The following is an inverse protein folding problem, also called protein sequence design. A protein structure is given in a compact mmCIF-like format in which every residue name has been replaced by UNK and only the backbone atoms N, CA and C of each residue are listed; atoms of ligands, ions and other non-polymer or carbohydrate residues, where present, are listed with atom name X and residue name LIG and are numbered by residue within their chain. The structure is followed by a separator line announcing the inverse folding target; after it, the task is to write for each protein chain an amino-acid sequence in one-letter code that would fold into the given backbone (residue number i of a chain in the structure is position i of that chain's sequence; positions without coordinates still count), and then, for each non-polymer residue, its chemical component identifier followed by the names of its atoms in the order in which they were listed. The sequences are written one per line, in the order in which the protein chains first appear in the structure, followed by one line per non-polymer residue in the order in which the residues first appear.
data_IF_283942448669
#
_entry.id   IF_283942448669
#
_cell.length_a   1.000
_cell.length_b   1.000
_cell.length_c   1.000
_cell.angle_alpha   90.00
_cell.angle_beta   90.00
_cell.angle_gamma   90.00
#
_symmetry.space_group_name_H-M   'P 1'
#
loop_
_entity.id
_entity.type
_entity.pdbx_description
1 polymer ?
#
# COMPACT_ATOMS: atom_id res chain seq x y z
N UNK A 1 14.54 6.17 24.28
CA UNK A 1 14.77 5.00 23.76
C UNK A 1 15.00 4.81 22.23
N UNK A 2 15.64 4.88 21.48
CA UNK A 2 14.63 4.34 19.99
C UNK A 2 14.16 3.15 19.84
N UNK A 3 12.28 2.94 19.96
CA UNK A 3 11.90 1.60 19.28
C UNK A 3 12.16 1.35 17.89
N UNK A 4 13.03 0.42 17.62
CA UNK A 4 13.03 0.31 16.01
C UNK A 4 11.54 -0.06 15.70
N UNK A 5 11.61 0.54 14.35
CA UNK A 5 10.16 0.58 13.54
C UNK A 5 10.33 -1.24 13.15
N UNK A 6 8.88 -1.40 13.21
CA UNK A 6 8.40 -2.77 12.98
C UNK A 6 9.04 -3.37 11.74
N UNK A 7 9.54 -4.03 11.11
CA UNK A 7 9.79 -5.19 10.26
C UNK A 7 9.33 -6.46 9.90
N UNK A 8 8.88 -6.49 8.95
CA UNK A 8 8.63 -8.33 8.38
C UNK A 8 10.06 -8.69 7.55
N UNK A 9 10.95 -9.36 8.45
CA UNK A 9 11.86 -10.10 8.05
C UNK A 9 11.57 -11.48 6.79
N UNK A 10 12.18 -11.39 5.56
CA UNK A 10 12.37 -12.52 4.32
C UNK A 10 13.37 -13.26 4.49
N UNK A 11 13.47 -14.66 4.64
CA UNK A 11 14.37 -15.47 4.67
C UNK A 11 14.39 -16.40 3.35
N UNK A 12 15.28 -16.19 2.21
CA UNK A 12 15.46 -17.52 1.36
C UNK A 12 16.43 -18.53 1.35
N UNK A 13 15.40 -19.66 2.14
CA UNK A 13 16.00 -20.76 2.53
C UNK A 13 15.98 -22.05 1.81
N UNK A 14 15.98 -21.38 0.74
CA UNK A 14 15.66 -22.60 -0.44
C UNK A 14 17.20 -22.34 -1.58
N UNK A 15 17.22 -23.13 -2.66
CA UNK A 15 18.41 -23.04 -3.18
C UNK A 15 18.41 -22.53 -4.71
N UNK A 16 17.52 -21.44 -5.04
CA UNK A 16 17.28 -20.59 -6.21
C UNK A 16 17.02 -19.14 -5.48
N UNK A 17 17.31 -18.46 -6.51
CA UNK A 17 16.66 -16.75 -6.14
C UNK A 17 15.50 -16.84 -5.97
N UNK A 18 15.05 -15.95 -4.77
CA UNK A 18 13.54 -15.82 -4.39
C UNK A 18 13.02 -14.40 -4.74
N UNK A 19 11.97 -14.32 -5.80
CA UNK A 19 11.14 -12.93 -5.48
C UNK A 19 9.98 -12.82 -4.31
N UNK A 20 10.12 -11.93 -3.82
CA UNK A 20 9.10 -11.67 -2.52
C UNK A 20 8.09 -10.53 -3.03
N UNK A 21 6.75 -10.60 -2.84
CA UNK A 21 5.54 -9.19 -2.85
C UNK A 21 5.18 -9.59 -1.80
N UNK A 22 5.21 -8.51 -1.04
CA UNK A 22 4.49 -8.18 0.61
C UNK A 22 3.42 -7.37 0.21
N UNK A 23 2.39 -7.27 0.74
CA UNK A 23 1.19 -6.42 0.90
C UNK A 23 0.76 -6.69 2.38
N UNK A 24 0.21 -4.70 1.94
CA UNK A 24 -0.60 -4.93 3.25
C UNK A 24 -1.90 -4.47 2.96
N UNK A 25 -3.45 -4.77 3.78
CA UNK A 25 -4.30 -4.89 2.68
C UNK A 25 -4.30 -4.94 1.66
N UNK A 26 -4.78 -4.22 0.52
CA UNK A 26 -4.65 -4.53 -0.58
C UNK A 26 -3.45 -3.35 -1.27
N UNK A 27 -2.75 -3.25 -0.53
CA UNK A 27 -1.51 -2.17 -0.85
C UNK A 27 -0.49 -3.11 -1.08
N UNK A 28 0.69 -2.99 -2.14
CA UNK A 28 1.80 -3.64 -2.23
C UNK A 28 2.75 -2.63 -1.79
N UNK A 29 3.08 -2.90 -0.31
CA UNK A 29 4.39 -2.27 0.43
C UNK A 29 5.64 -2.72 0.03
N UNK A 30 6.14 -4.27 -0.48
CA UNK A 30 7.51 -4.34 -1.49
C UNK A 30 7.02 -5.34 -2.42
N UNK A 31 8.15 -4.79 -3.29
CA UNK A 31 8.32 -6.16 -4.45
C UNK A 31 10.13 -6.05 -4.65
N UNK A 32 10.32 -7.54 -4.30
CA UNK A 32 11.71 -7.41 -3.58
C UNK A 32 11.99 -8.62 -5.33
N UNK A 33 12.90 -7.71 -6.13
CA UNK A 33 13.50 -7.90 -7.16
C UNK A 33 13.99 -9.52 -7.38
N UNK A 34 14.58 -9.83 -6.06
CA UNK A 34 15.82 -11.29 -5.90
C UNK A 34 16.35 -11.10 -4.68
N UNK A 35 16.30 -12.25 -3.81
CA UNK A 35 17.30 -12.71 -2.73
C UNK A 35 17.70 -13.97 -2.84
N UNK A 36 18.81 -13.40 -3.20
CA UNK A 36 19.94 -15.07 -3.07
C UNK A 36 19.79 -15.72 -2.10
N UNK A 37 20.28 -17.29 -2.39
CA UNK A 37 19.91 -18.61 -1.30
C UNK A 37 20.65 -18.34 0.04
N UNK A 38 20.24 -18.42 1.19
CA UNK A 38 19.91 -17.75 2.30
C UNK A 38 20.30 -16.42 2.60
N UNK A 39 19.87 -15.42 1.61
CA UNK A 39 20.04 -14.34 1.81
C UNK A 39 18.57 -13.88 3.08
N UNK A 40 18.81 -12.51 2.98
CA UNK A 40 18.01 -11.94 4.25
C UNK A 40 17.19 -10.50 4.19
N UNK A 41 16.17 -10.40 3.79
CA UNK A 41 15.73 -8.93 3.44
C UNK A 41 14.27 -8.16 4.28
N UNK A 42 14.94 -6.93 4.84
CA UNK A 42 13.85 -6.55 6.33
C UNK A 42 13.01 -6.07 5.29
N UNK A 43 11.54 -5.75 5.21
CA UNK A 43 10.57 -5.05 4.93
C UNK A 43 9.90 -4.32 5.89
N UNK A 44 9.99 -2.44 5.71
CA UNK A 44 9.46 -1.81 6.82
C UNK A 44 7.92 -1.92 7.04
N UNK A 45 7.36 -1.96 7.98
CA UNK A 45 5.64 -2.34 8.17
C UNK A 45 5.43 -1.07 8.63
N UNK A 46 5.85 -0.48 9.62
CA UNK A 46 5.74 1.03 9.76
C UNK A 46 5.05 2.16 8.96
N UNK A 47 3.28 2.98 9.12
CA UNK A 47 2.60 3.32 8.43
C UNK A 47 3.33 4.98 8.62
N UNK A 48 3.63 5.20 7.28
CA UNK A 48 3.41 6.60 6.98
C UNK A 48 3.09 6.98 5.80
N UNK A 49 2.53 7.11 6.09
CA UNK A 49 1.31 7.80 4.39
C UNK A 49 0.67 9.05 3.98
N UNK A 50 1.24 9.45 3.17
CA UNK A 50 0.59 10.65 2.61
C UNK A 50 -0.55 10.51 1.23
N UNK A 51 -1.07 11.52 1.43
CA UNK A 51 -2.14 11.60 0.01
C UNK A 51 -2.06 12.86 -0.35
N UNK A 52 -1.91 12.65 -1.88
CA UNK A 52 -1.91 14.00 -3.13
C UNK A 52 -3.29 13.88 -3.58
N UNK A 53 -4.51 14.80 -3.81
CA UNK A 53 -5.08 14.75 -4.90
C UNK A 53 -5.02 15.42 -6.27
N UNK A 54 -4.87 14.78 -7.88
CA UNK A 54 -5.20 15.50 -8.94
C UNK A 54 -6.26 15.48 -9.69
N UNK A 55 -6.70 17.03 -10.53
CA UNK A 55 -7.71 16.86 -11.12
C UNK A 55 -7.88 17.40 -12.27
N UNK A 56 -8.65 17.65 -13.48
CA UNK A 56 -8.36 18.28 -14.25
C UNK A 56 -9.73 19.37 -14.46
N UNK A 57 -9.10 21.12 -14.36
CA UNK A 57 -10.48 21.96 -13.63
C UNK A 57 -10.00 22.91 -15.17
N UNK A 58 -10.74 23.34 -16.42
CA UNK A 58 -10.41 24.15 -17.24
C UNK A 58 -9.67 23.98 -18.16
N UNK A 59 -9.30 22.76 -18.15
CA UNK A 59 -8.29 21.81 -18.93
C UNK A 59 -6.78 22.55 -18.09
N UNK A 60 -6.68 22.91 -16.93
CA UNK A 60 -5.77 23.09 -15.94
C UNK A 60 -5.43 22.27 -15.03
N UNK A 61 -4.27 20.80 -14.95
CA UNK A 61 -4.14 20.66 -13.86
C UNK A 61 -3.52 20.90 -12.28
N UNK A 62 -4.50 20.59 -11.44
CA UNK A 62 -4.29 20.78 -10.18
C UNK A 62 -4.00 19.94 -9.13
N UNK A 63 -3.08 20.15 -8.36
CA UNK A 63 -2.74 18.96 -7.61
C UNK A 63 -2.79 19.63 -5.93
N UNK A 64 -2.89 18.98 -4.76
CA UNK A 64 -2.63 19.29 -3.65
C UNK A 64 -1.78 19.19 -2.86
N UNK A 65 -1.43 19.97 -1.58
CA UNK A 65 -0.55 19.50 -1.18
C UNK A 65 -0.83 18.49 -0.76
N UNK A 66 0.57 17.71 0.00
CA UNK A 66 0.42 16.17 0.44
C UNK A 66 -0.03 15.83 2.25
N UNK A 67 -1.43 15.49 2.76
CA UNK A 67 -1.81 15.31 3.43
C UNK A 67 -1.63 14.44 4.37
N UNK A 68 -0.79 13.76 5.44
CA UNK A 68 -0.93 12.45 6.62
C UNK A 68 -1.93 12.15 6.02
N UNK A 69 -1.85 10.86 6.23
CA UNK A 69 -2.62 9.31 6.16
C UNK A 69 -2.53 8.55 7.19
N UNK A 70 -3.63 7.63 7.41
CA UNK A 70 -3.81 7.04 8.65
C UNK A 70 -5.17 5.65 8.05
N UNK A 71 -5.19 4.86 8.61
CA UNK A 71 -6.19 3.93 8.02
C UNK A 71 -7.47 4.37 9.21
N UNK A 72 -8.50 4.57 8.65
CA UNK A 72 -9.93 5.11 9.00
C UNK A 72 -9.77 6.99 8.96
N UNK A 73 -9.24 7.40 8.04
CA UNK A 73 -8.95 8.75 7.30
C UNK A 73 -9.75 8.61 6.08
N UNK A 74 -10.63 10.22 6.04
CA UNK A 74 -11.71 9.97 4.86
C UNK A 74 -10.75 11.39 4.08
N UNK A 75 -11.05 11.23 3.26
CA UNK A 75 -10.24 12.46 2.43
C UNK A 75 -11.54 13.02 1.39
N UNK A 76 -12.23 13.91 1.27
CA UNK A 76 -12.67 14.38 0.67
C UNK A 76 -11.91 15.49 -0.14
N UNK A 77 -12.07 15.82 -1.43
CA UNK A 77 -11.50 16.41 -2.55
C UNK A 77 -12.19 17.26 -3.07
N UNK A 78 -12.30 18.88 -2.85
CA UNK A 78 -12.88 19.66 -3.29
C UNK A 78 -12.38 20.98 -3.88
N UNK A 79 -13.64 22.01 -4.84
CA UNK A 79 -12.69 22.80 -5.47
C UNK A 79 -13.80 24.09 -4.62
N UNK A 80 -13.54 25.00 -4.14
CA UNK A 80 -13.51 26.15 -3.29
C UNK A 80 -13.48 27.53 -4.43
N UNK A 81 -14.55 28.12 -4.30
CA UNK A 81 -14.70 28.97 -5.14
C UNK A 81 -13.34 30.20 -3.70
N UNK A 82 -12.72 31.42 -4.85
CA UNK A 82 -12.54 32.59 -4.00
C UNK A 82 -12.81 33.98 -4.50
N UNK A 83 -13.91 34.05 -4.18
CA UNK A 83 -14.78 35.23 -5.16
C UNK A 83 -13.98 36.74 -5.13
N UNK A 84 -13.07 36.74 -3.67
CA UNK A 84 -12.35 37.87 -3.67
C UNK A 84 -11.59 38.09 -4.90
N UNK A 85 -10.75 36.76 -5.20
CA UNK A 85 -9.54 36.88 -6.11
C UNK A 85 -10.30 36.11 -7.37
N UNK A 86 -11.26 36.05 -7.51
CA UNK A 86 -12.02 35.69 -8.93
C UNK A 86 -10.77 34.25 -9.84
N UNK A 87 -10.34 33.41 -8.33
CA UNK A 87 -9.96 31.84 -8.07
C UNK A 87 -10.63 31.23 -7.99
N UNK A 88 -9.84 29.92 -8.10
CA UNK A 88 -10.38 28.27 -7.42
C UNK A 88 -8.92 28.12 -6.66
N UNK A 89 -9.63 27.39 -5.68
CA UNK A 89 -8.67 26.66 -4.93
C UNK A 89 -9.05 25.23 -4.76
N UNK A 90 -8.16 24.70 -5.06
CA UNK A 90 -8.16 22.91 -4.77
C UNK A 90 -7.29 21.95 -3.87
N UNK A 91 -8.26 21.58 -2.95
CA UNK A 91 -8.22 21.42 -1.67
C UNK A 91 -8.47 19.83 -1.73
N UNK A 92 -7.89 19.16 -0.28
CA UNK A 92 -8.43 18.09 0.39
C UNK A 92 -8.58 18.25 1.72
N UNK A 93 -9.89 18.32 2.37
CA UNK A 93 -10.37 17.97 3.32
C UNK A 93 -10.57 16.39 4.40
N UNK A 94 -10.15 17.17 5.23
CA UNK A 94 -10.20 15.13 6.35
C UNK A 94 -10.89 15.39 6.98
N UNK A 95 -11.15 14.01 7.45
CA UNK A 95 -12.93 13.97 8.26
C UNK A 95 -12.24 12.25 8.29
N UNK A 96 -13.03 11.53 9.52
CA UNK A 96 -13.16 10.26 10.16
C UNK A 96 -14.19 9.63 8.79
N UNK A 97 -13.48 8.59 8.64
CA UNK A 97 -13.98 7.69 7.52
C UNK A 97 -15.08 6.55 8.12
N UNK A 98 -15.77 5.56 7.83
CA UNK A 98 -17.10 5.08 8.08
C UNK A 98 -15.91 3.61 8.28
N UNK A 99 -14.75 3.06 8.39
CA UNK A 99 -14.21 1.89 8.40
C UNK A 99 -12.95 1.87 8.54
N UNK A 100 -12.47 1.67 10.61
CA UNK A 100 -11.34 1.71 10.88
C UNK A 100 -9.55 1.28 10.19
N UNK A 101 -9.82 -0.06 8.86
CA UNK A 101 -8.77 -0.27 8.34
C UNK A 101 -8.95 -0.09 6.77
N UNK A 102 -9.69 1.25 6.56
CA UNK A 102 -9.72 1.84 5.16
C UNK A 102 -9.19 3.35 5.14
N UNK A 103 -8.80 3.65 3.96
CA UNK A 103 -8.75 5.52 3.85
C UNK A 103 -10.17 5.33 2.75
N UNK A 104 -10.91 6.09 3.14
CA UNK A 104 -12.02 6.79 2.26
C UNK A 104 -11.58 8.01 1.28
N UNK A 105 -12.13 7.78 0.13
CA UNK A 105 -11.50 8.82 -0.84
C UNK A 105 -13.17 9.38 -1.96
N UNK A 106 -13.53 10.86 -1.39
CA UNK A 106 -14.73 11.25 -2.18
C UNK A 106 -14.11 12.55 -3.04
N UNK A 107 -15.18 13.05 -3.89
CA UNK A 107 -15.21 14.20 -4.47
C UNK A 107 -16.31 14.59 -4.49
N UNK A 108 -15.79 16.14 -4.56
CA UNK A 108 -17.08 16.88 -5.37
C UNK A 108 -16.88 17.44 -6.57
N UNK A 109 -15.60 16.98 -6.98
CA UNK A 109 -15.59 17.97 -8.17
C UNK A 109 -16.27 16.95 -9.70
N UNK A 110 -16.81 17.92 -10.51
CA UNK A 110 -17.22 17.75 -11.82
C UNK A 110 -16.23 16.50 -12.93
N UNK A 111 -15.44 17.01 -12.42
CA UNK A 111 -14.27 15.33 -13.44
C UNK A 111 -13.32 14.96 -12.57
N UNK A 112 -12.88 14.10 -12.78
CA UNK A 112 -12.28 12.72 -12.07
C UNK A 112 -11.15 13.29 -11.36
N UNK A 113 -10.83 12.44 -10.02
CA UNK A 113 -9.67 12.91 -9.32
C UNK A 113 -9.01 11.79 -8.65
N UNK A 114 -7.80 11.92 -9.05
CA UNK A 114 -6.46 10.84 -8.63
C UNK A 114 -6.17 10.82 -7.35
N UNK A 115 -6.19 10.45 -6.63
CA UNK A 115 -5.49 10.66 -5.06
C UNK A 115 -4.95 9.41 -4.88
N UNK A 116 -3.12 9.94 -5.14
CA UNK A 116 -2.21 9.54 -5.21
C UNK A 116 -1.80 9.37 -3.40
N UNK A 117 -1.77 8.15 -3.13
CA UNK A 117 -1.12 6.88 -2.00
C UNK A 117 0.40 7.19 -1.98
N UNK A 118 1.22 7.65 -0.86
CA UNK A 118 2.65 8.07 -1.23
C UNK A 118 2.50 7.29 0.26
N UNK A 119 4.25 6.59 0.04
CA UNK A 119 4.76 6.38 1.05
C UNK A 119 5.90 6.37 1.23
N UNK A 120 6.67 7.38 2.51
CA UNK A 120 8.05 7.58 2.65
C UNK A 120 8.30 9.06 1.26
N UNK A 121 7.02 8.98 0.81
CA UNK A 121 7.91 10.65 -0.74
C UNK A 121 7.48 9.75 -1.66
N UNK A 122 7.39 8.36 -1.92
CA UNK A 122 7.27 7.91 -3.06
C UNK A 122 5.98 7.24 -3.18
N UNK A 123 5.35 7.02 -4.52
CA UNK A 123 3.94 6.90 -4.85
C UNK A 123 3.85 5.63 -4.82
N UNK A 124 3.02 4.84 -3.91
CA UNK A 124 3.06 3.61 -3.65
C UNK A 124 1.77 3.09 -4.38
N UNK A 125 0.50 3.84 -4.77
CA UNK A 125 -1.04 3.51 -5.46
C UNK A 125 -1.31 4.74 -5.74
N UNK A 126 -2.74 4.83 -6.44
CA UNK A 126 -3.53 6.23 -6.58
C UNK A 126 -5.03 4.81 -6.87
N UNK A 127 -5.71 5.72 -6.36
CA UNK A 127 -7.20 5.57 -6.14
C UNK A 127 -7.97 6.68 -6.50
N UNK A 128 -8.66 6.50 -8.09
CA UNK A 128 -9.86 6.87 -9.03
C UNK A 128 -10.84 7.34 -8.71
N UNK A 129 -11.36 8.90 -8.39
CA UNK A 129 -12.88 8.75 -7.53
C UNK A 129 -13.61 9.60 -8.89
N UNK A 130 -13.95 8.60 -9.67
CA UNK A 130 -14.46 9.11 -11.24
C UNK A 130 -15.79 9.96 -11.05
N UNK A 131 -16.63 9.87 -10.13
CA UNK A 131 -18.00 10.69 -10.49
C UNK A 131 -17.86 11.85 -9.51
N UNK A 132 -18.50 12.75 -9.13
CA UNK A 132 -18.94 13.37 -7.93
C UNK A 132 -19.89 12.51 -6.97
N UNK A 133 -19.51 13.16 -5.63
CA UNK A 133 -20.03 12.48 -4.33
C UNK A 133 -20.13 10.92 -4.49
N UNK A 134 -19.46 10.21 -5.11
CA UNK A 134 -18.93 8.84 -4.67
C UNK A 134 -17.83 8.32 -4.08
N UNK A 135 -17.82 7.61 -3.56
CA UNK A 135 -16.84 7.18 -2.39
C UNK A 135 -16.41 6.14 -2.84
N UNK A 136 -14.68 5.72 -2.85
CA UNK A 136 -13.81 4.69 -3.31
C UNK A 136 -13.22 4.27 -1.85
N UNK A 137 -12.85 3.19 -1.38
CA UNK A 137 -11.87 2.68 0.02
C UNK A 137 -10.65 2.09 -0.62
N UNK A 138 -9.85 2.35 0.08
CA UNK A 138 -8.67 1.94 0.06
C UNK A 138 -8.40 0.55 1.29
N UNK A 139 -8.66 -0.60 0.84
CA UNK A 139 -8.03 -1.27 2.90
C UNK A 139 -6.47 -1.66 2.44
N UNK A 140 -6.44 -1.00 3.98
CA UNK A 140 -4.99 -0.93 4.45
C UNK A 140 -5.07 -1.30 5.66
N UNK A 141 -5.77 -2.20 6.67
CA UNK A 141 -5.73 -3.11 7.81
C UNK A 141 -4.67 -3.77 8.30
N UNK A 142 -4.71 -4.25 9.16
CA UNK A 142 -3.44 -4.76 10.18
C UNK A 142 -2.95 -6.63 9.01
N UNK A 143 -3.22 -6.89 8.44
CA UNK A 143 -2.91 -8.39 7.78
C UNK A 143 -2.44 -7.70 6.59
N UNK A 144 -1.07 -8.53 6.80
CA UNK A 144 -0.04 -8.54 5.57
C UNK A 144 -0.26 -10.05 5.19
N UNK A 145 0.13 -10.06 3.76
CA UNK A 145 -0.34 -11.28 2.82
C UNK A 145 1.36 -11.25 1.98
N UNK A 146 1.68 -12.18 1.87
CA UNK A 146 3.14 -12.40 1.42
C UNK A 146 3.31 -13.86 0.57
N UNK A 147 3.83 -13.48 -0.90
CA UNK A 147 3.93 -14.48 -1.63
C UNK A 147 5.37 -14.72 -1.91
N UNK A 148 5.96 -15.75 -2.50
CA UNK A 148 7.35 -15.52 -3.34
C UNK A 148 7.42 -16.29 -4.50
N UNK A 149 8.13 -15.81 -5.48
CA UNK A 149 8.81 -16.61 -6.56
C UNK A 149 9.51 -16.77 -7.05
N UNK A 150 9.81 -18.04 -6.91
CA UNK A 150 11.02 -19.16 -6.62
C UNK A 150 11.31 -20.02 -7.74
N UNK A 151 12.18 -20.30 -8.72
CA UNK A 151 12.53 -20.72 -9.64
C UNK A 151 11.63 -20.92 -11.01
N UNK A 152 10.56 -19.75 -10.84
CA UNK A 152 9.59 -19.49 -11.67
C UNK A 152 7.99 -20.35 -11.52
N UNK A 153 7.76 -20.42 -9.94
CA UNK A 153 6.94 -21.15 -8.95
C UNK A 153 6.45 -20.17 -8.08
N UNK A 154 5.26 -19.77 -7.95
CA UNK A 154 4.46 -18.85 -7.25
C UNK A 154 4.00 -19.63 -6.00
N UNK A 155 4.79 -18.88 -4.77
CA UNK A 155 3.98 -19.93 -3.68
C UNK A 155 2.64 -19.62 -3.42
N UNK A 156 1.92 -20.72 -2.40
CA UNK A 156 0.83 -20.39 -1.35
C UNK A 156 1.00 -18.67 -0.50
N UNK A 157 0.09 -17.80 -0.54
CA UNK A 157 -0.47 -17.03 -0.07
C UNK A 157 -0.31 -17.07 1.39
N UNK A 158 0.56 -16.33 2.18
CA UNK A 158 0.72 -16.53 3.50
C UNK A 158 0.45 -15.27 3.93
N UNK A 159 -0.55 -15.33 5.07
CA UNK A 159 -0.89 -14.42 5.92
C UNK A 159 -0.48 -13.97 7.44
N UNK A 160 -0.54 -12.79 7.42
CA UNK A 160 -0.51 -12.87 9.13
C UNK A 160 -0.69 -11.36 9.53
N UNK A 161 -0.90 -10.83 10.51
CA UNK A 161 -1.26 -9.27 11.09
C UNK A 161 0.33 -8.78 12.21
N UNK A 162 1.05 -10.02 12.30
CA UNK A 162 2.68 -9.74 12.89
C UNK A 162 3.60 -8.58 12.10
N UNK A 163 3.30 -7.63 12.09
CA UNK A 163 4.21 -6.65 11.76
C UNK A 163 5.35 -6.56 11.80
N UNK A 164 6.05 -7.65 12.90
CA UNK A 164 7.57 -8.32 12.83
C UNK A 164 7.95 -9.20 12.70
N UNK A 165 6.99 -10.38 11.75
CA UNK A 165 7.24 -11.51 11.59
C UNK A 165 8.57 -11.97 11.06
N UNK A 166 9.16 -13.23 10.89
CA UNK A 166 9.90 -13.64 10.71
C UNK A 166 9.29 -14.83 9.52
N UNK A 167 9.12 -14.52 8.03
CA UNK A 167 8.96 -15.43 7.04
C UNK A 167 10.01 -15.99 5.88
N UNK A 168 10.23 -17.56 6.02
CA UNK A 168 11.24 -18.11 5.07
C UNK A 168 10.79 -18.68 3.93
N UNK A 169 11.41 -18.89 2.78
CA UNK A 169 10.77 -19.29 1.42
C UNK A 169 11.57 -20.60 2.06
N UNK A 170 11.25 -21.70 2.06
CA UNK A 170 11.36 -23.42 2.24
C UNK A 170 10.92 -24.19 0.96
N UNK A 171 12.19 -25.29 1.02
CA UNK A 171 11.60 -26.56 -0.22
C UNK A 171 10.28 -27.41 0.69
N UNK A 172 9.58 -27.36 0.32
CA UNK A 172 8.03 -28.38 0.39
C UNK A 172 9.31 -29.66 0.45
N UNK A 173 8.68 -30.51 1.89
CA UNK A 173 9.71 -31.56 2.01
C UNK A 173 8.58 -32.92 1.87
N UNK A 174 7.31 -32.25 1.83
CA UNK A 174 6.48 -33.45 1.72
C UNK A 174 6.56 -34.41 0.44
N UNK A 175 6.34 -35.84 0.31
CA UNK A 175 6.69 -36.78 -0.31
C UNK A 175 6.40 -36.73 -1.39
N UNK A 176 5.11 -36.23 -1.63
CA UNK A 176 4.22 -35.58 -3.10
C UNK A 176 4.63 -34.60 -3.78
N UNK A 177 5.39 -33.93 -3.09
CA UNK A 177 5.63 -32.70 -3.94
C UNK A 177 6.97 -32.21 -4.11
N UNK A 178 8.08 -33.14 -4.70
CA UNK A 178 9.72 -32.71 -4.58
C UNK A 178 9.21 -31.36 -5.93
N UNK A 179 10.08 -30.51 -5.99
CA UNK A 179 10.11 -29.00 -6.08
C UNK A 179 8.89 -28.20 -5.87
N UNK A 180 8.07 -28.03 -4.88
CA UNK A 180 7.70 -27.23 -4.49
C UNK A 180 8.00 -26.14 -3.10
N UNK A 181 7.57 -25.23 -3.65
CA UNK A 181 7.58 -24.33 -2.12
C UNK A 181 6.76 -23.76 -1.44
N UNK A 182 7.08 -23.17 -0.24
CA UNK A 182 5.87 -22.91 0.62
C UNK A 182 7.05 -21.83 1.31
N UNK A 183 5.97 -20.81 2.24
CA UNK A 183 6.27 -19.97 3.00
C UNK A 183 6.19 -20.37 4.35
N UNK A 184 6.84 -20.25 5.59
CA UNK A 184 6.83 -20.44 6.58
C UNK A 184 7.03 -19.35 7.72
N UNK A 185 6.22 -19.23 8.57
CA UNK A 185 6.28 -18.17 9.70
C UNK A 185 7.22 -19.02 11.06
N UNK A 186 7.62 -18.21 11.27
CA UNK A 186 9.06 -18.20 12.17
C UNK A 186 8.50 -17.37 13.90
#
# INVERSE_FOLDING_TARGET
MSTASPNITLINDTAYVAQFVVRKGDQVIARIPGVEPKGKIQVPTADSYQVRATTILNKNTYQTAPKSANPGDKFLAQVLQISDQGTYDFQIVEGAGSKPDSMEFESTTNTPVIFNVMKDGKPLQSVTVSDNFNSESLYVGSNFYIYAVINGVTTATLNTNDGSAVISAENNTSALEADYFHLELN
#
